data_IF_684552863448
#
_entry.id   IF_684552863448
#
_cell.length_a   1.000
_cell.length_b   1.000
_cell.length_c   1.000
_cell.angle_alpha   90.00
_cell.angle_beta   90.00
_cell.angle_gamma   90.00
#
_symmetry.space_group_name_H-M   'P 1'
#
loop_
_entity.id
_entity.type
_entity.pdbx_description
1 polymer ?
#
# COMPACT_ATOMS: atom_id res chain seq x y z
N UNK A 1 0.77 -47.38 -1.09
CA UNK A 1 0.63 -46.16 -2.26
C UNK A 1 -1.06 -45.83 -2.12
N UNK A 2 -1.03 -44.77 -1.18
CA UNK A 2 -2.35 -43.45 -1.72
C UNK A 2 -2.00 -42.17 -0.89
N UNK A 3 -1.35 -41.50 -1.67
CA UNK A 3 -0.65 -40.54 -0.73
C UNK A 3 -1.83 -39.14 -0.99
N UNK A 4 -3.02 -39.05 -0.14
CA UNK A 4 -4.11 -38.03 -0.49
C UNK A 4 -4.74 -38.33 -1.13
N UNK A 5 -6.22 -37.95 -0.34
CA UNK A 5 -7.50 -38.23 -1.63
C UNK A 5 -7.26 -36.58 -1.53
N UNK A 6 -6.58 -35.74 -2.82
CA UNK A 6 -7.15 -34.59 -3.17
C UNK A 6 -8.64 -34.38 -2.99
N UNK A 7 -8.58 -33.46 -1.80
CA UNK A 7 -9.77 -32.81 -1.72
C UNK A 7 -10.17 -31.33 -2.73
N UNK A 8 -10.44 -31.51 -3.74
CA UNK A 8 -10.33 -30.14 -4.59
C UNK A 8 -11.18 -29.14 -4.39
N UNK A 9 -12.50 -29.47 -4.32
CA UNK A 9 -13.45 -28.53 -3.22
C UNK A 9 -11.96 -27.40 -2.57
N UNK A 10 -11.31 -28.44 -1.21
CA UNK A 10 -11.15 -27.49 -0.41
C UNK A 10 -9.85 -26.70 -0.56
N UNK A 11 -8.71 -27.16 -2.02
CA UNK A 11 -7.77 -26.12 -2.69
C UNK A 11 -8.16 -25.30 -2.90
N UNK A 12 -9.56 -25.58 -3.88
CA UNK A 12 -10.10 -24.27 -4.51
C UNK A 12 -10.37 -22.95 -3.24
N UNK A 13 -11.13 -23.38 -2.34
CA UNK A 13 -11.76 -22.79 -0.99
C UNK A 13 -10.19 -21.93 -0.74
N UNK A 14 -9.10 -22.89 -0.32
CA UNK A 14 -7.64 -21.99 0.20
C UNK A 14 -7.45 -20.76 -1.01
N UNK A 15 -6.93 -21.36 -2.06
CA UNK A 15 -7.00 -20.63 -3.35
C UNK A 15 -7.76 -19.27 -3.67
N UNK A 16 -8.79 -19.18 -3.17
CA UNK A 16 -9.80 -17.74 -3.28
C UNK A 16 -9.80 -17.10 -1.77
N UNK A 17 -9.54 -17.66 -0.66
CA UNK A 17 -9.12 -17.42 0.61
C UNK A 17 -7.95 -16.47 0.82
N UNK A 18 -6.58 -17.10 -0.18
CA UNK A 18 -5.24 -16.68 -0.68
C UNK A 18 -5.42 -15.03 -1.38
N UNK A 19 -6.35 -15.39 -2.74
CA UNK A 19 -6.64 -14.71 -3.34
C UNK A 19 -7.26 -13.48 -2.99
N UNK A 20 -8.39 -13.45 -2.02
CA UNK A 20 -9.14 -12.32 -1.03
C UNK A 20 -8.28 -11.60 -0.27
N UNK A 21 -7.01 -11.86 0.39
CA UNK A 21 -6.18 -11.85 0.99
C UNK A 21 -5.30 -10.61 0.68
N UNK A 22 -4.91 -11.38 -0.39
CA UNK A 22 -4.06 -10.62 -1.29
C UNK A 22 -4.36 -9.21 -1.56
N UNK A 23 -5.62 -9.36 -2.20
CA UNK A 23 -6.59 -8.27 -2.62
C UNK A 23 -6.67 -7.29 -1.57
N UNK A 24 -7.43 -7.66 -0.43
CA UNK A 24 -7.39 -6.40 0.88
C UNK A 24 -5.97 -5.89 1.23
N UNK A 25 -4.96 -6.66 1.59
CA UNK A 25 -3.01 -6.12 1.20
C UNK A 25 -2.94 -5.07 0.40
N UNK A 26 -2.75 -5.16 -0.94
CA UNK A 26 -3.18 -4.77 -2.17
C UNK A 26 -3.79 -3.24 -1.75
N UNK A 27 -5.04 -3.54 -1.14
CA UNK A 27 -5.84 -2.22 -1.33
C UNK A 27 -5.60 -1.45 -0.50
N UNK A 28 -5.41 -2.01 0.87
CA UNK A 28 -4.57 -1.13 2.07
C UNK A 28 -3.59 -0.76 1.88
N UNK A 29 -2.38 -1.29 1.06
CA UNK A 29 -1.24 -0.25 0.83
C UNK A 29 -1.30 0.59 -0.35
N UNK A 30 -2.55 0.42 -1.30
CA UNK A 30 -2.76 1.68 -2.06
C UNK A 30 -3.22 3.03 -1.26
N UNK A 31 -4.11 2.58 -0.43
CA UNK A 31 -5.22 3.53 0.43
C UNK A 31 -3.92 4.20 1.08
N UNK A 32 -2.99 3.57 1.85
CA UNK A 32 -1.94 4.36 2.59
C UNK A 32 -0.96 5.53 1.88
N UNK A 33 -0.60 4.83 0.57
CA UNK A 33 -0.16 5.39 -0.33
C UNK A 33 -0.77 6.50 -1.24
N UNK A 34 -1.76 6.59 -1.02
CA UNK A 34 -2.54 7.53 -1.30
C UNK A 34 -2.76 8.46 -0.42
N UNK A 35 -3.04 8.84 0.81
CA UNK A 35 -3.13 9.27 1.93
C UNK A 35 -1.69 10.15 2.11
N UNK A 36 -0.78 9.53 2.43
CA UNK A 36 0.31 9.75 2.33
C UNK A 36 1.01 10.81 1.06
N UNK A 37 0.64 10.46 -0.25
CA UNK A 37 0.47 11.51 -0.93
C UNK A 37 -0.14 12.72 -1.14
N UNK A 38 -1.46 12.73 -0.47
CA UNK A 38 -2.63 13.89 -0.53
C UNK A 38 -2.27 14.36 0.53
N UNK A 39 -1.50 13.82 1.68
CA UNK A 39 -1.06 14.58 3.34
C UNK A 39 0.30 15.07 2.70
N UNK A 40 1.64 14.86 2.16
CA UNK A 40 2.23 15.76 1.65
C UNK A 40 2.35 16.54 1.25
N UNK A 41 1.22 16.83 -0.11
CA UNK A 41 0.80 17.85 -0.89
C UNK A 41 0.16 19.05 0.24
N UNK A 42 -0.79 18.58 0.85
CA UNK A 42 -1.39 19.08 2.30
C UNK A 42 -0.65 19.93 2.80
N UNK A 43 0.28 19.42 3.40
CA UNK A 43 1.55 19.97 4.43
C UNK A 43 2.30 20.68 3.68
N UNK A 44 2.93 20.42 2.47
CA UNK A 44 3.63 21.63 1.47
C UNK A 44 3.03 22.56 1.02
N UNK A 45 1.82 22.82 0.71
CA UNK A 45 0.81 23.98 0.54
C UNK A 45 0.81 24.57 2.03
N UNK A 46 0.94 24.59 3.05
CA UNK A 46 1.27 24.88 4.22
C UNK A 46 2.37 25.63 4.77
N UNK A 47 3.12 25.04 3.58
CA UNK A 47 4.70 25.75 3.92
C UNK A 47 5.68 24.79 4.56
N UNK A 48 5.39 23.63 5.12
CA UNK A 48 6.71 22.61 5.79
C UNK A 48 7.33 22.53 4.87
N UNK A 49 8.66 22.38 5.67
CA UNK A 49 9.54 21.75 5.14
C UNK A 49 9.54 20.15 4.53
N UNK A 50 10.21 20.12 3.04
CA UNK A 50 9.77 18.28 2.40
C UNK A 50 10.63 17.33 3.64
N UNK A 51 11.67 18.16 4.17
CA UNK A 51 12.45 16.68 5.19
C UNK A 51 11.56 16.62 6.03
N UNK A 52 10.52 17.31 6.96
CA UNK A 52 9.84 17.36 7.88
C UNK A 52 8.75 16.65 7.74
N UNK A 53 8.12 17.06 6.35
CA UNK A 53 6.69 16.05 6.18
C UNK A 53 7.58 14.47 5.50
N UNK A 54 8.72 14.56 5.17
CA UNK A 54 8.70 13.38 4.89
C UNK A 54 9.06 12.70 6.07
N UNK A 55 9.48 13.34 7.50
CA UNK A 55 9.86 12.24 9.00
C UNK A 55 8.81 12.36 9.34
N UNK A 56 7.28 12.81 9.17
CA UNK A 56 5.77 12.68 9.81
C UNK A 56 5.20 11.84 9.80
N UNK A 57 5.34 11.69 7.93
CA UNK A 57 4.45 10.97 7.11
C UNK A 57 5.49 9.73 6.68
N UNK A 58 6.61 9.65 7.34
CA UNK A 58 7.47 8.04 6.86
C UNK A 58 7.14 7.71 5.79
N UNK A 59 7.33 8.90 5.12
CA UNK A 59 7.87 8.69 3.23
C UNK A 59 9.34 8.99 2.92
N UNK A 60 9.98 8.44 2.28
CA UNK A 60 11.32 8.77 1.38
C UNK A 60 11.35 10.35 0.90
N UNK A 61 12.34 11.09 1.20
CA UNK A 61 12.15 12.59 0.82
C UNK A 61 12.35 12.80 -0.69
N UNK A 62 12.78 12.02 -1.31
CA UNK A 62 12.98 12.04 -2.63
C UNK A 62 12.06 11.65 -3.28
N UNK A 63 10.82 11.06 -2.86
CA UNK A 63 9.13 10.12 -2.97
C UNK A 63 8.53 11.72 -2.91
N UNK A 64 8.65 12.45 -1.96
CA UNK A 64 7.83 13.55 -1.19
C UNK A 64 8.54 14.91 -1.74
N UNK A 65 9.07 14.92 -2.68
CA UNK A 65 9.53 15.96 -3.41
C UNK A 65 9.29 15.21 -5.23
N UNK A 66 8.62 14.65 -5.76
CA UNK A 66 8.40 13.83 -6.66
C UNK A 66 6.96 14.35 -6.74
N UNK A 67 5.65 13.81 -5.56
CA UNK A 67 4.60 14.51 -5.81
C UNK A 67 4.32 15.64 -5.42
N UNK A 68 5.45 16.89 -5.09
CA UNK A 68 5.18 17.85 -4.91
C UNK A 68 5.57 18.37 -6.47
N UNK A 69 6.70 17.77 -7.23
CA UNK A 69 7.05 18.78 -8.24
C UNK A 69 6.18 18.29 -9.22
N UNK A 70 4.84 17.26 -9.09
CA UNK A 70 4.37 16.26 -10.01
C UNK A 70 3.24 17.43 -10.70
N UNK A 71 3.17 18.90 -10.57
CA UNK A 71 1.98 19.32 -10.13
C UNK A 71 1.75 19.92 -11.89
#
# INVERSE_FOLDING_TARGET
>A
MSIFEYDKEEEERKLRKAEYEAGVESGIAEGKRLAQKEGTIALSRLGLPVEQIAMALQVDVELAKQWIGDK
#
